data_IF_622981134101
#
_entry.id   IF_622981134101
#
_cell.length_a   1.000
_cell.length_b   1.000
_cell.length_c   1.000
_cell.angle_alpha   90.00
_cell.angle_beta   90.00
_cell.angle_gamma   90.00
#
_symmetry.space_group_name_H-M   'P 1'
#
loop_
_entity.id
_entity.type
_entity.pdbx_description
1 polymer ?
#
# COMPACT_ATOMS: atom_id res chain seq x y z
N UNK A 1 22.88 -41.16 -39.00
CA UNK A 1 23.64 -40.95 -37.39
C UNK A 1 23.54 -39.82 -37.20
N UNK A 2 24.47 -38.54 -37.57
CA UNK A 2 24.02 -37.32 -37.14
C UNK A 2 22.79 -36.63 -37.05
N UNK A 3 21.99 -36.96 -38.05
CA UNK A 3 20.95 -36.42 -38.27
C UNK A 3 19.92 -37.02 -37.05
N UNK A 4 19.78 -38.39 -36.65
CA UNK A 4 19.17 -38.89 -35.51
C UNK A 4 19.42 -38.23 -34.27
N UNK A 5 20.80 -37.99 -33.80
CA UNK A 5 21.10 -37.26 -32.51
C UNK A 5 20.84 -36.21 -32.66
N UNK A 6 20.49 -34.88 -33.76
CA UNK A 6 19.94 -33.94 -33.95
C UNK A 6 18.70 -33.95 -33.93
N UNK A 7 17.85 -34.46 -33.60
CA UNK A 7 15.96 -35.13 -33.68
C UNK A 7 16.13 -35.55 -32.31
N UNK A 8 16.66 -36.14 -31.48
CA UNK A 8 16.43 -37.08 -30.51
C UNK A 8 16.78 -35.72 -29.33
N UNK A 9 17.87 -35.28 -29.50
CA UNK A 9 18.39 -33.52 -28.51
C UNK A 9 16.87 -32.27 -28.84
N UNK A 10 16.20 -32.32 -30.18
CA UNK A 10 15.44 -31.21 -29.74
C UNK A 10 14.16 -32.00 -29.25
N UNK A 11 13.82 -33.76 -29.28
CA UNK A 11 13.00 -34.45 -28.60
C UNK A 11 13.10 -33.85 -26.96
N UNK A 12 13.99 -34.60 -26.71
CA UNK A 12 14.19 -33.94 -24.93
C UNK A 12 14.33 -32.89 -24.42
N UNK A 13 14.51 -31.68 -25.70
CA UNK A 13 14.20 -30.44 -25.46
C UNK A 13 12.63 -29.66 -25.62
N UNK A 14 11.75 -30.46 -26.17
CA UNK A 14 10.16 -30.51 -26.20
C UNK A 14 10.08 -31.11 -25.14
N UNK A 15 10.10 -32.27 -24.67
CA UNK A 15 9.99 -33.26 -23.58
C UNK A 15 9.56 -32.27 -22.29
N UNK A 16 11.25 -32.03 -21.95
CA UNK A 16 11.32 -30.85 -20.76
C UNK A 16 10.48 -29.55 -20.76
N UNK A 17 10.38 -28.58 -22.23
CA UNK A 17 9.34 -27.85 -22.38
C UNK A 17 7.94 -27.85 -22.19
N UNK A 18 7.64 -29.54 -22.60
CA UNK A 18 6.32 -30.02 -22.11
C UNK A 18 6.14 -30.09 -20.51
N UNK A 19 6.94 -30.62 -19.76
CA UNK A 19 7.08 -30.67 -18.38
C UNK A 19 7.02 -29.67 -17.90
N UNK A 20 7.56 -28.66 -18.21
CA UNK A 20 7.95 -27.51 -17.45
C UNK A 20 6.18 -26.51 -17.52
N UNK A 21 5.55 -26.61 -19.08
CA UNK A 21 4.62 -25.99 -19.56
C UNK A 21 3.51 -26.73 -18.45
N UNK A 22 3.38 -27.85 -18.70
CA UNK A 22 2.59 -28.78 -17.59
C UNK A 22 2.37 -28.36 -16.07
N UNK A 23 2.94 -27.84 -15.65
CA UNK A 23 3.25 -27.27 -14.03
C UNK A 23 2.70 -25.78 -14.32
N UNK A 24 2.98 -25.12 -15.42
CA UNK A 24 2.56 -23.85 -15.40
C UNK A 24 1.11 -23.49 -15.82
N UNK A 25 0.69 -24.16 -16.22
CA UNK A 25 -0.75 -24.89 -16.56
C UNK A 25 -1.66 -24.84 -16.01
N UNK A 26 -1.06 -26.09 -14.83
CA UNK A 26 -2.05 -26.24 -13.21
C UNK A 26 -1.66 -24.64 -12.59
N UNK A 27 -0.72 -24.26 -12.39
CA UNK A 27 -0.83 -22.76 -11.75
C UNK A 27 -1.39 -21.46 -12.26
N UNK A 28 -1.62 -21.33 -13.52
CA UNK A 28 -2.35 -20.67 -14.34
C UNK A 28 -3.82 -21.13 -14.10
N UNK A 29 -4.32 -22.30 -13.82
CA UNK A 29 -5.63 -22.40 -13.42
C UNK A 29 -5.94 -22.15 -12.41
N UNK A 30 -4.91 -22.38 -11.39
CA UNK A 30 -5.50 -21.88 -9.78
C UNK A 30 -5.35 -20.53 -9.84
N UNK A 31 -4.89 -19.84 -10.64
CA UNK A 31 -4.31 -18.77 -10.42
C UNK A 31 -5.40 -17.72 -10.86
N UNK A 32 -6.41 -18.13 -12.34
CA UNK A 32 -7.55 -17.70 -12.65
C UNK A 32 -8.66 -18.00 -11.53
N UNK A 33 -8.79 -18.92 -10.89
CA UNK A 33 -9.93 -19.54 -9.78
C UNK A 33 -9.53 -18.37 -8.77
N UNK A 34 -8.35 -18.01 -8.55
CA UNK A 34 -8.38 -16.99 -7.69
C UNK A 34 -8.81 -15.98 -7.95
N UNK A 35 -7.98 -15.25 -9.20
CA UNK A 35 -8.76 -13.71 -10.29
C UNK A 35 -10.17 -14.08 -10.19
N UNK A 36 -10.82 -15.08 -10.79
CA UNK A 36 -12.33 -14.92 -10.72
C UNK A 36 -12.85 -14.53 -8.93
N UNK A 37 -12.57 -14.89 -7.83
CA UNK A 37 -12.91 -14.68 -6.49
C UNK A 37 -12.88 -13.62 -6.35
N UNK A 38 -11.52 -12.88 -6.60
CA UNK A 38 -11.53 -11.81 -6.35
C UNK A 38 -12.11 -10.65 -6.94
N UNK A 39 -12.44 -10.79 -8.37
CA UNK A 39 -13.17 -10.15 -9.13
C UNK A 39 -14.88 -10.44 -8.74
N UNK A 40 -14.99 -11.01 -8.26
CA UNK A 40 -16.78 -11.61 -7.28
C UNK A 40 -16.92 -10.68 -6.00
N UNK A 41 -15.27 -10.43 -5.44
CA UNK A 41 -15.26 -9.37 -4.36
C UNK A 41 -15.13 -8.23 -4.64
N UNK A 42 -14.26 -7.85 -5.89
CA UNK A 42 -14.53 -6.27 -5.88
C UNK A 42 -15.05 -4.86 -5.41
N UNK A 43 -16.32 -5.68 -5.66
CA UNK A 43 -17.09 -4.38 -5.44
C UNK A 43 -17.63 -3.81 -4.16
N UNK A 44 -17.65 -4.92 -3.62
CA UNK A 44 -18.39 -4.99 -2.14
C UNK A 44 -16.73 -4.72 -1.26
N UNK A 45 -15.83 -4.99 -1.86
CA UNK A 45 -14.08 -5.20 -1.31
C UNK A 45 -13.93 -3.46 -1.24
N UNK A 46 -14.09 -3.13 -2.18
CA UNK A 46 -14.06 -1.71 -2.60
C UNK A 46 -14.76 -0.75 -2.28
N UNK A 47 -15.90 -0.82 -2.07
CA UNK A 47 -16.63 -0.37 -0.92
C UNK A 47 -16.65 -0.30 0.68
N UNK A 48 -16.25 -1.38 0.98
CA UNK A 48 -15.62 -1.58 2.47
C UNK A 48 -14.16 -0.85 2.80
N UNK A 49 -13.23 -1.05 1.93
CA UNK A 49 -11.96 -0.11 1.93
C UNK A 49 -12.36 1.44 1.63
N UNK A 50 -12.77 1.79 0.90
CA UNK A 50 -13.36 3.50 0.70
C UNK A 50 -13.62 3.55 1.83
N UNK A 51 -14.86 3.20 2.54
CA UNK A 51 -15.60 3.76 3.76
C UNK A 51 -14.38 3.53 5.07
N UNK A 52 -13.87 2.43 4.91
CA UNK A 52 -12.68 2.32 6.30
C UNK A 52 -11.62 4.06 5.92
N UNK A 53 -10.85 3.82 4.53
CA UNK A 53 -10.10 5.08 4.20
C UNK A 53 -10.63 6.66 4.87
N UNK A 54 -12.11 6.48 4.08
CA UNK A 54 -12.77 8.03 4.27
C UNK A 54 -13.38 8.22 5.65
N UNK A 55 -13.90 7.21 6.00
CA UNK A 55 -14.54 7.61 7.66
C UNK A 55 -13.66 7.05 9.17
N UNK A 56 -12.67 6.01 9.06
CA UNK A 56 -12.33 5.60 9.94
C UNK A 56 -10.89 6.26 10.83
N UNK A 57 -10.01 6.72 9.74
CA UNK A 57 -8.74 7.34 10.18
C UNK A 57 -8.94 7.72 11.22
N UNK A 58 -9.62 8.92 11.93
CA UNK A 58 -9.58 9.55 13.30
C UNK A 58 -9.77 8.68 14.48
N UNK A 59 -10.58 7.32 14.39
CA UNK A 59 -11.32 6.59 15.16
C UNK A 59 -9.51 5.80 15.88
N UNK A 60 -10.11 5.33 17.05
CA UNK A 60 -9.37 4.15 17.65
C UNK A 60 -9.16 2.53 17.20
N UNK A 61 -7.89 2.15 17.29
CA UNK A 61 -7.94 0.69 16.54
C UNK A 61 -9.11 0.44 16.91
N UNK A 62 -9.86 -0.06 18.61
CA UNK A 62 -10.78 -0.53 18.79
C UNK A 62 -12.34 -0.48 18.01
N UNK A 63 -12.62 0.96 17.77
CA UNK A 63 -13.72 1.37 17.27
C UNK A 63 -13.76 1.19 15.71
N UNK A 64 -11.84 1.58 15.11
CA UNK A 64 -11.80 0.73 13.81
C UNK A 64 -12.29 -1.24 13.99
N UNK A 65 -12.24 -1.73 14.54
CA UNK A 65 -12.33 -3.32 14.61
C UNK A 65 -13.44 -3.76 15.16
N UNK A 66 -14.47 -3.25 15.61
CA UNK A 66 -15.73 -3.09 16.10
C UNK A 66 -16.80 -2.88 14.53
N UNK A 67 -16.47 -1.32 13.78
CA UNK A 67 -17.13 -1.04 12.91
C UNK A 67 -16.85 -2.09 11.62
N UNK A 68 -15.91 -1.95 11.60
CA UNK A 68 -15.29 -3.15 10.19
C UNK A 68 -15.88 -4.72 10.52
N UNK A 69 -15.66 -5.16 11.53
CA UNK A 69 -16.49 -6.35 12.03
C UNK A 69 -18.05 -6.27 11.38
N UNK A 70 -18.54 -5.17 11.34
CA UNK A 70 -20.27 -4.92 11.86
C UNK A 70 -20.09 -5.20 10.10
N UNK A 71 -19.36 -4.51 9.36
CA UNK A 71 -19.86 -3.64 7.92
C UNK A 71 -18.76 -4.93 7.01
N UNK A 72 -18.08 -5.95 7.41
CA UNK A 72 -18.16 -7.27 7.24
C UNK A 72 -19.05 -8.18 6.62
N UNK A 73 -19.84 -7.61 8.35
CA UNK A 73 -21.36 -9.20 8.21
C UNK A 73 -22.11 -8.68 7.39
N UNK A 74 -22.65 -7.18 7.09
CA UNK A 74 -23.15 -6.55 6.20
C UNK A 74 -23.39 -7.18 4.92
N UNK A 75 -21.76 -7.02 4.69
CA UNK A 75 -21.21 -7.53 2.79
C UNK A 75 -21.04 -8.73 2.57
N UNK A 76 -21.20 -9.22 3.87
CA UNK A 76 -20.88 -11.02 3.51
C UNK A 76 -18.81 -11.19 3.61
N UNK A 77 -18.53 -10.93 4.04
CA UNK A 77 -17.15 -10.64 3.37
C UNK A 77 -16.12 -10.83 4.99
N UNK A 78 -16.58 -11.78 5.34
CA UNK A 78 -15.89 -12.18 6.64
C UNK A 78 -14.57 -12.24 6.92
N UNK A 79 -13.73 -12.71 5.92
CA UNK A 79 -12.61 -13.48 5.85
C UNK A 79 -12.16 -12.07 4.97
N UNK A 80 -12.53 -11.02 4.31
CA UNK A 80 -11.59 -10.20 3.82
C UNK A 80 -10.99 -9.15 4.68
N UNK A 81 -9.57 -8.76 3.93
CA UNK A 81 -8.66 -7.97 5.13
C UNK A 81 -8.76 -6.58 3.97
N UNK A 82 -8.95 -5.70 4.14
CA UNK A 82 -8.88 -3.89 3.40
C UNK A 82 -7.63 -3.91 3.43
N UNK A 83 -6.72 -3.95 4.51
CA UNK A 83 -5.34 -3.54 4.10
C UNK A 83 -4.68 -4.61 3.20
N UNK A 84 -4.65 -5.63 2.79
CA UNK A 84 -4.86 -6.97 1.95
C UNK A 84 -5.02 -6.63 1.05
N UNK A 85 -6.26 -6.20 0.30
CA UNK A 85 -7.36 -5.51 -0.35
C UNK A 85 -6.35 -4.48 -1.38
N UNK A 86 -6.00 -3.01 -0.54
CA UNK A 86 -5.51 -1.80 -0.88
C UNK A 86 -4.00 -2.21 -1.13
N UNK A 87 -2.91 -2.47 -0.22
CA UNK A 87 -2.16 -2.77 0.04
C UNK A 87 -1.21 -3.82 -0.61
N UNK A 88 -0.13 -3.83 -1.08
CA UNK A 88 0.42 -5.21 -1.55
C UNK A 88 1.89 -5.60 -1.14
N UNK A 89 1.98 -6.95 -0.72
CA UNK A 89 3.20 -7.05 0.51
C UNK A 89 4.22 -6.23 -0.13
N UNK A 90 5.30 -5.90 -1.32
CA UNK A 90 6.03 -5.02 -1.66
C UNK A 90 6.07 -3.96 -0.76
N UNK A 91 5.01 -3.49 -0.99
CA UNK A 91 4.66 -1.78 -0.42
C UNK A 91 4.46 -1.47 0.86
N UNK A 92 4.07 -2.93 2.02
CA UNK A 92 4.17 -2.57 3.22
C UNK A 92 5.67 -3.06 3.75
N UNK A 93 6.48 -4.16 2.89
CA UNK A 93 8.06 -4.16 3.05
C UNK A 93 8.89 -3.20 2.61
N UNK A 94 8.74 -1.66 1.57
CA UNK A 94 9.38 -0.99 1.60
C UNK A 94 8.98 0.08 2.34
N UNK A 95 7.57 0.09 3.42
CA UNK A 95 7.01 1.25 4.10
C UNK A 95 8.12 0.46 5.59
N UNK A 96 8.24 -0.78 5.79
CA UNK A 96 9.24 -0.86 6.70
C UNK A 96 10.41 -0.73 6.89
N UNK A 97 11.36 -1.00 5.49
CA UNK A 97 12.10 -0.62 5.30
C UNK A 97 12.53 1.16 5.54
N UNK A 98 11.40 1.90 5.09
CA UNK A 98 11.26 3.27 5.59
C UNK A 98 11.33 3.74 6.97
N UNK A 99 11.00 2.77 7.79
CA UNK A 99 11.01 2.88 9.34
C UNK A 99 9.84 3.04 9.65
N UNK A 100 8.92 3.09 8.87
CA UNK A 100 7.18 2.54 9.49
C UNK A 100 7.65 1.57 10.44
N UNK A 101 6.42 1.21 11.66
CA UNK A 101 6.57 0.22 12.14
C UNK A 101 5.68 -0.75 11.63
N UNK A 102 5.64 -2.10 11.78
CA UNK A 102 5.28 -3.21 10.80
C UNK A 102 3.61 -3.57 12.21
N UNK A 103 3.36 -2.99 12.76
CA UNK A 103 1.84 -3.55 13.30
C UNK A 103 0.70 -2.79 12.70
N UNK A 104 -0.33 -3.47 12.76
CA UNK A 104 -1.40 -3.62 12.29
C UNK A 104 -1.89 -2.14 12.21
N UNK A 105 -1.78 -1.12 13.39
CA UNK A 105 -2.39 0.18 13.11
C UNK A 105 -1.20 1.44 12.22
N UNK A 106 -0.23 1.29 12.53
CA UNK A 106 1.09 1.84 11.42
C UNK A 106 0.51 1.41 10.05
N UNK A 107 0.25 0.28 10.09
CA UNK A 107 0.01 -0.19 8.44
C UNK A 107 -1.19 0.37 7.45
N UNK A 108 -2.49 0.29 8.59
CA UNK A 108 -3.81 0.66 8.37
C UNK A 108 -3.41 2.89 8.33
N UNK A 109 -3.24 2.83 8.80
CA UNK A 109 -2.50 4.79 9.09
C UNK A 109 -1.89 4.65 7.85
N UNK A 110 -0.94 4.01 7.14
CA UNK A 110 -0.03 4.30 6.18
C UNK A 110 -0.92 3.85 4.65
N UNK A 111 -2.19 2.85 5.04
CA UNK A 111 -2.84 2.90 3.60
C UNK A 111 -3.63 3.86 3.61
N UNK A 112 -4.18 4.41 4.96
CA UNK A 112 -5.22 5.57 4.94
C UNK A 112 -4.29 6.92 3.97
N UNK A 113 -3.24 7.32 4.91
CA UNK A 113 -2.49 8.62 4.37
C UNK A 113 -1.93 8.22 2.98
N UNK A 114 -2.01 7.69 2.43
CA UNK A 114 -1.50 7.48 1.02
C UNK A 114 -2.33 6.95 -0.22
N UNK A 115 -4.15 6.62 0.15
CA UNK A 115 -5.19 6.49 -0.11
C UNK A 115 -6.35 7.53 -0.18
N UNK A 116 -5.95 8.48 0.61
CA UNK A 116 -7.37 9.37 0.64
C UNK A 116 -6.75 10.29 -0.30
N UNK A 117 -8.33 10.96 -0.67
CA UNK A 117 -8.09 12.35 -1.73
C UNK A 117 -7.76 13.78 -0.64
N UNK A 118 -8.07 13.85 0.70
CA UNK A 118 -8.07 15.14 1.67
C UNK A 118 -6.68 15.20 2.27
N UNK A 119 -6.34 16.10 2.34
CA UNK A 119 -4.96 16.83 3.10
C UNK A 119 -4.72 16.30 4.41
N UNK A 120 -3.85 15.39 4.20
CA UNK A 120 -4.00 14.29 5.83
C UNK A 120 -3.17 15.31 6.90
N UNK A 121 -4.06 14.93 8.01
CA UNK A 121 -3.65 15.60 9.41
C UNK A 121 -3.28 14.45 10.07
N UNK A 122 -1.65 14.47 10.38
CA UNK A 122 -1.00 13.54 11.41
C UNK A 122 -0.58 13.70 13.13
N UNK A 123 -1.21 13.63 13.78
CA UNK A 123 -0.57 13.30 15.00
C UNK A 123 0.10 12.59 15.20
N UNK A 124 1.07 13.00 15.55
CA UNK A 124 2.59 12.00 15.99
C UNK A 124 3.20 12.92 16.71
N UNK A 125 3.14 12.68 18.07
CA UNK A 125 4.08 12.89 19.33
C UNK A 125 5.62 12.49 19.36
N UNK A 126 5.62 11.32 18.15
CA UNK A 126 7.03 10.84 18.58
C UNK A 126 8.38 11.13 17.54
N UNK A 127 7.54 11.96 16.25
CA UNK A 127 8.02 12.57 15.15
C UNK A 127 8.59 11.17 14.24
N UNK A 128 8.30 10.23 14.10
CA UNK A 128 8.73 8.86 13.65
C UNK A 128 7.70 9.00 12.33
N UNK A 129 6.24 9.02 11.97
CA UNK A 129 5.61 9.66 10.78
C UNK A 129 6.07 10.79 9.98
N UNK A 130 6.57 11.28 10.81
CA UNK A 130 7.38 12.56 10.10
C UNK A 130 8.80 12.08 9.29
N UNK A 131 9.36 11.06 10.17
CA UNK A 131 10.92 11.27 9.60
C UNK A 131 10.63 9.76 8.53
N UNK A 132 9.64 8.99 8.89
CA UNK A 132 8.84 7.80 7.63
C UNK A 132 8.88 8.53 6.25
N UNK A 133 8.04 9.49 6.25
CA UNK A 133 7.65 10.39 5.49
C UNK A 133 8.67 11.07 4.57
N UNK A 134 9.51 11.86 5.15
CA UNK A 134 10.74 12.74 4.49
C UNK A 134 11.56 11.22 4.02
N UNK A 135 11.77 10.07 4.17
CA UNK A 135 12.86 9.11 3.75
C UNK A 135 11.89 8.16 2.71
N UNK A 136 10.29 8.15 2.73
CA UNK A 136 9.47 7.46 1.94
C UNK A 136 9.53 8.25 0.28
N UNK A 137 9.05 9.33 0.66
CA UNK A 137 8.86 10.14 -0.44
C UNK A 137 10.11 11.41 -0.73
N UNK A 138 10.90 10.89 -0.70
CA UNK A 138 12.51 11.32 -1.00
C UNK A 138 12.68 11.68 -2.95
N UNK A 139 12.53 11.03 -3.53
CA UNK A 139 12.47 10.74 -4.86
C UNK A 139 11.37 11.94 -5.53
N UNK A 140 10.29 12.43 -4.33
CA UNK A 140 9.63 13.54 -4.39
C UNK A 140 9.41 14.84 -4.62
N UNK A 141 10.83 14.92 -4.17
CA UNK A 141 11.34 16.61 -3.90
C UNK A 141 10.55 16.96 -2.55
N UNK A 142 10.32 15.88 -1.51
CA UNK A 142 9.23 16.58 -0.02
C UNK A 142 10.41 17.61 0.31
N UNK A 143 9.65 18.98 0.96
CA UNK A 143 10.36 19.53 1.63
C UNK A 143 9.58 19.90 3.47
N UNK A 144 10.26 19.60 3.97
CA UNK A 144 9.64 19.67 5.46
C UNK A 144 9.76 21.44 5.82
N UNK A 145 8.99 22.00 6.41
CA UNK A 145 8.38 23.35 6.91
C UNK A 145 8.16 23.21 8.21
N UNK A 146 8.35 24.06 8.97
CA UNK A 146 7.81 24.48 10.35
C UNK A 146 6.77 25.73 10.27
N UNK A 147 5.53 25.75 10.45
CA UNK A 147 4.77 26.75 10.35
C UNK A 147 4.85 28.01 11.43
N UNK A 148 5.48 27.87 12.85
CA UNK A 148 6.07 29.33 13.29
C UNK A 148 7.52 29.81 13.03
N UNK A 149 7.85 29.34 11.20
CA UNK A 149 8.98 30.20 10.72
C UNK A 149 8.25 31.35 10.19
N UNK A 150 9.59 32.63 10.74
CA UNK A 150 8.98 33.94 9.87
C UNK A 150 9.07 34.08 8.67
N UNK A 151 9.29 32.90 7.96
CA UNK A 151 9.73 32.67 6.40
C UNK A 151 8.43 31.32 5.46
N UNK A 152 7.54 31.00 6.71
CA UNK A 152 6.98 30.12 6.14
C UNK A 152 5.92 30.32 4.97
N UNK A 153 5.48 31.77 4.75
CA UNK A 153 4.62 32.14 3.51
C UNK A 153 5.77 31.98 2.42
N UNK A 154 6.67 32.23 2.47
CA UNK A 154 7.64 32.86 1.46
C UNK A 154 7.98 30.73 1.31
N UNK A 155 8.60 29.80 2.00
CA UNK A 155 8.31 28.83 1.74
C UNK A 155 7.15 27.91 1.03
N UNK A 156 6.44 28.01 1.63
CA UNK A 156 5.30 27.55 0.80
C UNK A 156 4.85 28.48 -0.97
N UNK A 157 5.01 29.16 -0.69
CA UNK A 157 5.03 30.45 -1.83
C UNK A 157 6.01 29.60 -3.07
N UNK A 158 6.84 29.35 -2.85
CA UNK A 158 8.02 28.88 -3.82
C UNK A 158 7.81 27.31 -3.95
N UNK A 159 7.21 26.46 -3.10
CA UNK A 159 6.89 25.65 -3.13
C UNK A 159 5.48 25.07 -4.02
N UNK A 160 4.84 25.75 -3.83
CA UNK A 160 3.84 25.70 -5.19
C UNK A 160 3.86 26.05 -6.43
N UNK A 161 4.74 27.09 -6.22
CA UNK A 161 5.75 27.56 -7.90
C UNK A 161 6.09 26.57 -8.46
N UNK A 162 7.13 25.68 -7.67
CA UNK A 162 8.10 24.57 -8.23
C UNK A 162 7.25 23.42 -7.98
N UNK A 163 6.32 22.70 -7.77
CA UNK A 163 5.41 21.79 -7.74
C UNK A 163 6.07 20.82 -6.40
N UNK A 164 6.42 21.38 -5.39
CA UNK A 164 7.26 20.47 -4.34
C UNK A 164 6.38 19.91 -3.47
N UNK A 165 6.44 18.96 -2.68
CA UNK A 165 5.50 18.24 -1.54
C UNK A 165 6.12 18.90 -0.40
N UNK A 166 5.04 19.26 0.42
CA UNK A 166 5.30 19.86 1.33
C UNK A 166 4.69 19.06 2.92
N UNK A 167 6.07 18.95 3.59
CA UNK A 167 5.53 18.33 4.88
C UNK A 167 5.62 19.41 6.25
N UNK A 168 4.47 20.02 6.44
CA UNK A 168 3.94 20.93 7.42
C UNK A 168 4.26 20.59 8.58
N UNK A 169 5.09 20.90 9.74
CA UNK A 169 5.46 20.60 11.37
C UNK A 169 4.51 22.08 12.02
N UNK A 170 3.67 21.60 12.83
CA UNK A 170 3.94 22.43 13.56
C UNK A 170 4.04 22.34 15.42
N UNK A 171 5.58 22.58 15.54
CA UNK A 171 6.27 22.66 16.30
C UNK A 171 6.75 23.70 17.21
N UNK A 172 5.99 24.32 17.69
CA UNK A 172 6.82 25.75 18.98
C UNK A 172 8.33 25.60 19.33
N UNK A 173 8.83 26.27 18.33
CA UNK A 173 10.63 25.57 18.82
C UNK A 173 10.76 26.29 20.46
N UNK A 174 9.87 26.00 21.52
CA UNK A 174 10.06 26.38 22.84
C UNK A 174 9.43 25.13 24.06
N UNK A 175 9.42 24.19 23.80
CA UNK A 175 9.82 22.91 24.09
C UNK A 175 10.07 21.96 23.50
#
# INVERSE_FOLDING_TARGET
LVLGLAANETINVAGTLIDRLSGEYERWQEQIGNLQNELDCLEKGSLLSAAFVTFLGSESEQVRNEILNKWKGLLNLNNFSTLEFCVMETEKLNWSNRGLPTDALSQENAMILFNTTEIPLIIDPSGRASSFLMKHLKDKQVEKVNANDSNFLIQVELAVRFGKLLLIDDKSSDI
#
